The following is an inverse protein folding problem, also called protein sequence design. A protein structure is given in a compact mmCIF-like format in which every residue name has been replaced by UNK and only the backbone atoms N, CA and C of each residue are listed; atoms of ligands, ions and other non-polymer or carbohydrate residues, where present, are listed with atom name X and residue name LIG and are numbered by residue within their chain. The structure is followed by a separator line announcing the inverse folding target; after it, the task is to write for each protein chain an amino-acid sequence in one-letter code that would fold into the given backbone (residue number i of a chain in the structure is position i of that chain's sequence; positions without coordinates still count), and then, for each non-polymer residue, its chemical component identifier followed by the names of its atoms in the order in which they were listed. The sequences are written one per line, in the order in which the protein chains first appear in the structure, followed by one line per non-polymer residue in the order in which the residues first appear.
data_IF_589295066753
#
_entry.id   IF_589295066753
#
_cell.length_a   1.000
_cell.length_b   1.000
_cell.length_c   1.000
_cell.angle_alpha   90.00
_cell.angle_beta   90.00
_cell.angle_gamma   90.00
#
_symmetry.space_group_name_H-M   'P 1'
#
loop_
_entity.id
_entity.type
_entity.pdbx_description
1 polymer ?
#
# COMPACT_ATOMS: atom_id res chain seq x y z
N UNK A 1 8.25 -0.49 5.42
CA UNK A 1 9.87 0.31 5.04
C UNK A 1 9.15 1.79 5.12
N UNK A 2 9.30 2.38 4.24
CA UNK A 2 9.14 3.84 4.57
C UNK A 2 9.71 4.76 5.59
N UNK A 3 9.04 5.41 6.14
CA UNK A 3 8.89 6.19 7.29
C UNK A 3 8.84 5.64 8.79
N UNK A 4 7.81 4.01 8.25
CA UNK A 4 7.80 3.28 9.30
C UNK A 4 8.67 2.04 9.38
N UNK A 5 9.71 1.62 8.81
CA UNK A 5 10.74 0.98 9.59
C UNK A 5 12.26 1.22 8.43
N UNK A 6 13.38 1.17 9.44
CA UNK A 6 14.53 1.08 9.46
C UNK A 6 15.52 0.15 8.41
N UNK A 7 14.49 0.50 7.01
CA UNK A 7 15.28 -0.99 5.97
C UNK A 7 15.08 -0.04 4.35
N UNK A 8 15.63 -0.38 3.49
CA UNK A 8 15.77 -0.04 2.31
C UNK A 8 14.70 0.07 0.85
N UNK A 9 13.11 -0.07 1.69
CA UNK A 9 11.85 -0.08 1.07
C UNK A 9 11.49 1.14 0.88
N UNK A 10 11.13 1.71 -0.26
CA UNK A 10 10.47 3.26 -0.01
C UNK A 10 9.35 2.88 0.33
N UNK A 11 8.10 1.78 -0.09
CA UNK A 11 6.48 1.73 0.11
C UNK A 11 6.96 1.59 1.77
N UNK A 12 5.50 2.45 2.39
CA UNK A 12 5.20 2.72 3.61
C UNK A 12 5.00 0.80 4.32
N UNK A 13 3.74 0.41 3.71
CA UNK A 13 3.24 -0.80 4.17
C UNK A 13 2.72 -1.67 2.69
N UNK A 14 2.71 -3.13 3.21
CA UNK A 14 2.22 -4.13 2.62
C UNK A 14 1.30 -5.20 2.93
N UNK A 15 0.34 -5.35 2.67
CA UNK A 15 -0.98 -5.70 3.51
C UNK A 15 -1.79 -7.24 2.45
N UNK A 16 -1.80 -8.12 3.69
CA UNK A 16 -3.31 -8.95 3.00
C UNK A 16 -4.38 -8.44 3.61
N UNK A 17 -5.28 -8.69 2.57
CA UNK A 17 -7.04 -8.94 2.69
C UNK A 17 -7.38 -9.91 2.49
N UNK A 18 -7.80 -10.69 3.14
CA UNK A 18 -8.34 -12.20 3.48
C UNK A 18 -9.87 -11.99 3.03
N UNK A 19 -9.83 -11.85 1.86
CA UNK A 19 -11.32 -11.63 0.72
C UNK A 19 -12.34 -12.65 0.56
N UNK A 20 -11.13 -13.98 0.75
CA UNK A 20 -12.24 -15.30 0.99
C UNK A 20 -13.02 -15.90 2.23
N UNK A 21 -12.60 -14.96 3.05
CA UNK A 21 -13.17 -15.50 4.31
C UNK A 21 -14.97 -14.89 4.68
N UNK A 22 -15.56 -16.06 5.11
CA UNK A 22 -17.11 -15.52 5.37
C UNK A 22 -17.22 -15.24 6.36
N UNK A 23 -16.36 -14.91 7.68
CA UNK A 23 -16.51 -14.62 8.91
C UNK A 23 -15.30 -14.02 9.45
N UNK A 24 -14.83 -12.68 10.35
CA UNK A 24 -13.79 -11.84 10.81
C UNK A 24 -13.10 -12.96 11.53
N UNK A 25 -13.26 -13.77 12.58
CA UNK A 25 -12.67 -15.01 13.18
C UNK A 25 -12.07 -15.60 12.42
N UNK A 26 -12.51 -16.15 11.03
CA UNK A 26 -11.56 -16.76 9.83
C UNK A 26 -10.94 -16.16 9.29
N UNK A 27 -11.37 -14.38 8.98
CA UNK A 27 -9.91 -13.29 8.01
C UNK A 27 -8.80 -13.67 8.93
N UNK A 28 -9.00 -13.41 9.91
CA UNK A 28 -7.79 -13.07 11.55
C UNK A 28 -7.17 -14.39 11.24
N UNK A 29 -7.97 -15.80 11.43
CA UNK A 29 -7.04 -16.78 11.28
C UNK A 29 -6.25 -16.82 9.83
N UNK A 30 -6.68 -16.62 8.54
CA UNK A 30 -5.99 -16.37 7.81
C UNK A 30 -4.80 -15.62 7.77
N UNK A 31 -5.21 -14.29 8.09
CA UNK A 31 -4.12 -13.42 8.58
C UNK A 31 -3.14 -13.77 9.14
N UNK A 32 -3.21 -14.67 10.17
CA UNK A 32 -2.07 -14.73 11.29
C UNK A 32 -1.46 -16.53 10.59
N UNK A 33 -1.75 -17.07 9.73
CA UNK A 33 -1.62 -18.25 8.87
C UNK A 33 -0.71 -17.55 8.41
N UNK A 34 -0.97 -16.72 7.43
CA UNK A 34 0.25 -16.17 6.37
C UNK A 34 0.95 -15.20 6.95
N UNK A 35 0.73 -14.78 8.01
CA UNK A 35 1.68 -13.51 8.46
C UNK A 35 3.00 -14.66 9.18
N UNK A 36 2.38 -15.72 9.71
CA UNK A 36 3.52 -16.93 10.32
C UNK A 36 4.24 -17.59 9.16
N UNK A 37 3.78 -17.86 8.20
CA UNK A 37 4.34 -18.48 7.19
C UNK A 37 5.08 -17.26 6.57
N UNK A 38 5.23 -15.83 6.08
CA UNK A 38 5.86 -15.10 6.07
C UNK A 38 7.13 -14.99 6.66
N UNK A 39 6.97 -15.02 7.93
CA UNK A 39 8.22 -14.99 9.07
C UNK A 39 9.04 -16.16 8.85
N UNK A 40 8.48 -17.68 8.67
CA UNK A 40 9.17 -18.27 8.20
C UNK A 40 10.14 -18.29 6.94
N UNK A 41 9.65 -18.00 6.03
CA UNK A 41 9.84 -17.92 4.82
C UNK A 41 11.22 -16.75 4.57
N UNK A 42 11.00 -15.69 5.50
CA UNK A 42 12.09 -14.48 5.38
C UNK A 42 13.36 -15.04 6.36
N UNK A 43 12.88 -15.79 7.21
CA UNK A 43 14.00 -16.10 8.34
C UNK A 43 14.77 -17.32 7.42
N UNK A 44 14.40 -18.15 6.52
CA UNK A 44 14.63 -19.57 5.87
C UNK A 44 15.36 -19.05 4.79
N UNK A 45 15.47 -17.80 4.46
CA UNK A 45 16.32 -17.05 3.55
C UNK A 45 17.40 -16.27 4.02
N UNK A 46 17.29 -15.99 5.45
CA UNK A 46 18.49 -15.29 6.33
C UNK A 46 18.11 -14.06 6.38
N UNK A 47 16.99 -13.24 6.14
CA UNK A 47 16.56 -11.98 6.79
C UNK A 47 15.56 -12.14 7.87
N UNK A 48 15.66 -10.47 8.47
CA UNK A 48 15.41 -10.62 9.68
C UNK A 48 13.87 -10.63 10.25
N UNK A 49 13.79 -10.86 11.18
CA UNK A 49 12.09 -11.04 11.45
C UNK A 49 11.31 -9.50 12.27
N UNK A 50 12.08 -8.82 12.30
CA UNK A 50 12.06 -6.84 12.94
C UNK A 50 10.91 -6.70 12.59
N UNK A 51 10.30 -6.21 13.24
CA UNK A 51 8.59 -5.12 12.64
C UNK A 51 8.78 -4.12 12.77
N UNK A 52 8.50 -3.03 12.17
CA UNK A 52 7.94 -1.47 11.73
C UNK A 52 7.05 -1.03 12.81
N UNK A 53 6.34 -0.08 12.23
CA UNK A 53 5.73 0.51 13.34
C UNK A 53 4.25 -0.09 13.22
N UNK A 54 3.67 -0.39 12.42
CA UNK A 54 2.54 -0.84 11.95
C UNK A 54 2.29 -2.26 12.55
N UNK A 55 3.84 -3.34 12.48
CA UNK A 55 3.86 -4.60 12.93
C UNK A 55 4.18 -5.62 11.80
N UNK A 56 3.88 -5.28 10.97
CA UNK A 56 4.60 -5.72 9.72
C UNK A 56 6.03 -6.16 9.93
N UNK A 57 7.14 -7.07 9.42
CA UNK A 57 8.32 -7.04 9.27
C UNK A 57 8.88 -6.06 8.00
N UNK A 58 10.07 -5.54 8.77
CA UNK A 58 10.94 -4.62 8.02
C UNK A 58 12.57 -5.69 7.29
N UNK A 59 12.37 -6.86 6.70
CA UNK A 59 13.68 -6.98 5.83
C UNK A 59 14.45 -6.36 4.97
N UNK A 60 15.28 -6.29 5.06
CA UNK A 60 16.34 -5.44 3.84
C UNK A 60 16.13 -6.21 2.60
N UNK A 61 15.16 -5.50 1.75
CA UNK A 61 14.89 -6.05 0.16
C UNK A 61 15.21 -5.43 -0.83
N UNK A 62 15.30 -5.71 -1.90
CA UNK A 62 15.87 -4.45 -2.87
C UNK A 62 14.71 -3.96 -3.60
N UNK A 63 13.68 -4.30 -3.16
CA UNK A 63 12.12 -3.51 -4.04
C UNK A 63 10.86 -3.69 -3.32
N UNK A 64 9.86 -2.53 -3.98
CA UNK A 64 8.73 -3.17 -3.40
C UNK A 64 8.24 -4.56 -4.06
N UNK A 65 8.48 -4.94 -5.60
CA UNK A 65 7.94 -5.90 -5.94
C UNK A 65 8.32 -7.58 -5.51
N UNK A 66 10.27 -7.33 -4.81
CA UNK A 66 10.44 -8.05 -3.73
C UNK A 66 9.53 -8.63 -2.61
N UNK A 67 8.95 -7.12 -2.04
CA UNK A 67 8.70 -7.71 -1.06
C UNK A 67 6.87 -8.27 -1.13
N UNK A 68 6.30 -7.90 -2.45
CA UNK A 68 5.02 -8.99 -2.86
C UNK A 68 5.17 -9.87 -2.86
N UNK A 69 6.43 -10.79 -3.23
CA UNK A 69 6.93 -11.86 -3.72
C UNK A 69 7.14 -12.60 -2.73
N UNK A 70 7.12 -11.95 -1.61
CA UNK A 70 7.50 -12.77 -0.34
C UNK A 70 6.17 -13.31 -0.04
N UNK A 71 5.47 -12.04 -0.37
CA UNK A 71 3.90 -11.98 0.54
C UNK A 71 3.06 -12.96 -0.04
N UNK A 72 3.32 -13.09 -2.01
CA UNK A 72 2.90 -13.98 -2.35
C UNK A 72 3.11 -15.24 -2.22
N UNK A 73 4.71 -15.87 -2.20
CA UNK A 73 4.61 -16.93 -1.55
C UNK A 73 4.42 -17.33 -0.04
N UNK A 74 3.86 -16.92 0.68
CA UNK A 74 3.43 -17.31 1.99
C UNK A 74 2.13 -17.66 1.68
N UNK A 75 1.21 -16.66 0.66
CA UNK A 75 0.13 -16.82 0.79
C UNK A 75 -0.27 -18.56 0.19
N UNK A 76 0.65 -18.68 -0.86
CA UNK A 76 0.83 -20.41 -1.69
C UNK A 76 0.94 -21.06 -0.79
N UNK A 77 2.38 -21.10 0.21
CA UNK A 77 2.82 -22.05 1.01
C UNK A 77 1.45 -22.19 2.46
N UNK A 78 1.06 -21.36 3.06
CA UNK A 78 -0.28 -21.07 3.70
C UNK A 78 -1.32 -21.98 3.01
N UNK A 79 -1.36 -22.66 1.91
CA UNK A 79 -2.40 -22.66 0.74
C UNK A 79 -3.92 -22.24 0.56
N UNK A 80 -3.72 -20.68 0.37
CA UNK A 80 -4.42 -19.65 0.11
C UNK A 80 -4.25 -19.68 -1.06
N UNK A 81 -5.43 -19.39 -2.06
CA UNK A 81 -5.15 -18.89 -3.23
C UNK A 81 -5.06 -17.14 -3.57
N UNK A 82 -4.28 -16.66 -3.57
CA UNK A 82 -3.94 -15.20 -4.03
C UNK A 82 -4.85 -14.70 -5.46
N UNK A 83 -5.33 -13.47 -5.19
CA UNK A 83 -6.45 -12.94 -5.98
C UNK A 83 -8.05 -13.69 -5.51
N UNK A 84 -7.84 -14.96 -4.60
CA UNK A 84 -9.01 -15.37 -5.03
C UNK A 84 -9.77 -15.60 -2.89
N UNK A 85 -8.48 -16.07 -2.17
CA UNK A 85 -8.87 -16.20 -0.63
C UNK A 85 -7.81 -15.63 -0.19
N UNK A 86 -6.97 -14.14 -0.97
CA UNK A 86 -6.22 -13.38 0.08
C UNK A 86 -5.70 -12.34 -1.52
N UNK A 87 -6.09 -11.53 -1.21
CA UNK A 87 -5.81 -9.96 -1.83
C UNK A 87 -5.12 -9.35 -1.46
N UNK A 88 -3.96 -8.23 -1.60
CA UNK A 88 -3.19 -7.51 -1.63
C UNK A 88 -3.58 -6.15 -1.34
N UNK A 89 -3.05 -5.56 -0.35
CA UNK A 89 -2.76 -3.96 -0.80
C UNK A 89 -1.85 -3.32 -0.11
N UNK A 90 -1.83 -2.04 -0.65
CA UNK A 90 -0.32 -1.33 -0.11
C UNK A 90 -0.93 -0.10 0.15
N UNK A 91 0.00 0.58 0.94
CA UNK A 91 0.19 2.22 1.34
C UNK A 91 1.60 2.15 1.25
N UNK A 92 1.43 3.36 -0.29
CA UNK A 92 2.89 4.08 -0.42
C UNK A 92 3.35 5.16 0.26
N UNK A 93 2.35 5.51 1.09
CA UNK A 93 2.86 7.29 1.84
C UNK A 93 3.64 7.65 0.60
N UNK A 94 3.71 8.08 -0.70
CA UNK A 94 4.28 8.48 -1.97
C UNK A 94 4.55 9.88 -1.54
N UNK A 95 4.23 11.06 -0.45
CA UNK A 95 4.48 11.96 -0.12
C UNK A 95 6.37 12.38 0.21
N UNK A 96 6.37 11.09 1.15
CA UNK A 96 7.55 11.28 1.86
C UNK A 96 8.64 11.08 0.90
N UNK A 97 8.88 10.13 -0.36
CA UNK A 97 9.79 10.27 -1.38
C UNK A 97 9.56 10.95 -2.64
N UNK A 98 8.34 12.36 -3.04
CA UNK A 98 8.22 13.50 -3.46
C UNK A 98 9.02 14.13 -3.74
N UNK A 99 10.06 14.47 -4.27
CA UNK A 99 10.88 16.11 -4.51
C UNK A 99 10.55 16.37 -5.27
N UNK A 100 10.73 17.95 -5.69
CA UNK A 100 11.32 18.55 -7.11
C UNK A 100 10.40 18.13 -8.61
N UNK A 101 9.03 17.57 -8.04
CA UNK A 101 7.99 16.93 -9.02
C UNK A 101 8.62 15.97 -9.43
N UNK A 102 9.20 14.72 -9.10
CA UNK A 102 9.55 13.43 -8.93
C UNK A 102 9.46 12.72 -7.79
N UNK A 103 9.45 11.12 -7.99
CA UNK A 103 9.58 10.71 -6.94
C UNK A 103 10.59 9.90 -6.91
N UNK A 104 11.09 10.13 -6.01
CA UNK A 104 12.63 9.39 -5.70
C UNK A 104 12.77 7.89 -4.70
N UNK A 105 13.31 7.17 -5.16
CA UNK A 105 13.09 5.84 -4.68
C UNK A 105 14.47 5.30 -4.44
N UNK A 106 15.18 5.78 -3.04
CA UNK A 106 16.18 6.55 -2.75
C UNK A 106 16.83 4.29 -2.38
N UNK A 107 16.27 3.53 -1.57
CA UNK A 107 16.10 2.25 -1.49
C UNK A 107 16.43 1.80 -2.76
N UNK A 108 15.89 1.56 -3.84
CA UNK A 108 16.03 1.39 -5.03
C UNK A 108 17.28 2.29 -5.95
N UNK A 109 17.71 2.95 -5.76
CA UNK A 109 18.14 4.07 -6.91
C UNK A 109 17.42 4.65 -8.12
N UNK A 110 16.21 4.78 -8.12
CA UNK A 110 15.27 5.19 -9.04
C UNK A 110 14.81 6.48 -8.90
N UNK A 111 14.78 7.10 -10.03
CA UNK A 111 13.36 8.70 -9.78
C UNK A 111 12.63 7.82 -10.94
N UNK A 112 11.64 8.47 -10.83
CA UNK A 112 10.11 8.70 -11.50
C UNK A 112 9.63 9.60 -11.65
N UNK A 113 9.42 10.00 -12.83
CA UNK A 113 8.10 10.85 -12.91
C UNK A 113 6.87 10.77 -12.53
N UNK A 114 5.75 11.84 -12.73
CA UNK A 114 4.30 11.32 -12.16
C UNK A 114 3.90 10.54 -12.98
N UNK A 115 3.96 10.46 -14.68
CA UNK A 115 3.90 9.76 -15.42
C UNK A 115 4.13 8.34 -15.32
N UNK A 116 5.53 8.25 -14.79
CA UNK A 116 6.07 6.51 -14.86
C UNK A 116 5.85 6.59 -13.03
N UNK A 117 5.66 7.08 -12.58
CA UNK A 117 4.76 6.78 -10.80
C UNK A 117 3.42 6.06 -10.90
N UNK A 118 2.42 7.10 -11.92
CA UNK A 118 1.26 6.21 -12.13
C UNK A 118 1.61 5.05 -13.26
N UNK A 119 2.32 4.26 -13.92
CA UNK A 119 2.86 3.71 -14.97
C UNK A 119 3.04 2.65 -13.90
N UNK A 120 3.87 2.48 -12.89
CA UNK A 120 4.78 1.81 -12.26
C UNK A 120 3.45 0.93 -11.43
N UNK A 121 2.72 2.08 -10.19
CA UNK A 121 1.31 1.44 -9.69
C UNK A 121 0.52 0.95 -10.66
N UNK A 122 0.19 0.93 -12.02
CA UNK A 122 -0.79 0.40 -12.83
C UNK A 122 -0.13 -0.97 -13.29
N UNK A 123 1.57 -1.14 -12.80
CA UNK A 123 2.12 -2.54 -13.77
C UNK A 123 2.03 -3.29 -12.71
N UNK A 124 2.26 -3.10 -11.24
CA UNK A 124 1.94 -3.70 -10.05
C UNK A 124 0.46 -4.35 -10.02
N UNK A 125 -0.38 -3.30 -10.26
CA UNK A 125 -1.65 -4.23 -10.11
C UNK A 125 -2.21 -4.95 -11.16
N UNK A 126 -1.30 -5.07 -12.27
CA UNK A 126 -1.60 -6.09 -13.25
C UNK A 126 -0.89 -7.39 -12.88
N UNK A 127 0.39 -6.84 -12.38
CA UNK A 127 1.36 -8.24 -11.96
C UNK A 127 0.62 -8.75 -10.66
N UNK A 128 -0.09 -8.54 -9.88
CA UNK A 128 -0.44 -8.83 -8.19
C UNK A 128 -1.87 -8.32 -8.20
N UNK A 129 -2.13 -9.48 -7.15
CA UNK A 129 -4.20 -9.14 -7.04
C UNK A 129 -4.16 -7.92 -5.96
N UNK A 130 -3.09 -6.82 -6.22
CA UNK A 130 -3.42 -5.54 -5.61
C UNK A 130 -4.80 -4.93 -5.66
N UNK A 131 -5.68 -4.81 -4.91
CA UNK A 131 -6.99 -4.45 -4.68
C UNK A 131 -6.75 -2.85 -4.04
N UNK A 132 -6.18 -2.48 -3.52
CA UNK A 132 -5.87 -1.16 -2.91
C UNK A 132 -5.33 -0.42 -2.88
N UNK A 133 -4.81 0.59 -3.13
CA UNK A 133 -3.13 1.11 -3.27
C UNK A 133 -3.66 2.45 -2.18
N UNK A 134 -3.42 2.58 -1.08
CA UNK A 134 -3.16 4.46 -0.29
C UNK A 134 -2.35 5.14 -0.61
N UNK A 135 -2.38 6.06 -0.72
CA UNK A 135 -1.12 7.32 -0.48
C UNK A 135 -0.31 6.86 -2.06
N UNK A 136 -0.86 6.54 -3.25
CA UNK A 136 0.23 6.06 -4.29
C UNK A 136 0.84 7.36 -5.16
N UNK A 137 0.61 8.98 -4.45
CA UNK A 137 1.01 9.76 -5.22
C UNK A 137 0.95 10.73 -4.21
N UNK A 138 1.75 11.87 -4.20
CA UNK A 138 1.95 12.91 -3.00
C UNK A 138 0.73 13.46 -3.25
N UNK A 139 0.48 13.80 -1.61
CA UNK A 139 -0.62 15.06 -1.46
C UNK A 139 -0.95 15.95 -1.88
N UNK A 140 -0.43 16.47 -2.65
CA UNK A 140 -0.49 17.78 -2.94
C UNK A 140 0.12 17.71 -4.97
N UNK A 141 -0.07 16.21 -5.44
CA UNK A 141 -0.03 16.15 -6.76
C UNK A 141 -0.97 15.69 -7.07
N UNK A 142 -1.86 16.32 -7.20
CA UNK A 142 -3.52 16.16 -7.94
C UNK A 142 -3.80 15.76 -9.80
N UNK A 143 -2.06 16.24 -10.41
CA UNK A 143 -2.60 15.49 -11.50
C UNK A 143 -2.08 13.95 -11.83
N UNK A 144 -1.09 13.92 -10.48
CA UNK A 144 -0.54 12.24 -11.16
C UNK A 144 -2.00 11.86 -10.17
N UNK A 145 -2.74 11.95 -8.92
CA UNK A 145 -3.39 11.49 -8.68
C UNK A 145 -4.93 11.08 -9.69
N UNK A 146 -5.24 12.07 -10.68
CA UNK A 146 -5.54 11.91 -11.49
C UNK A 146 -5.79 10.97 -12.69
N UNK A 147 -3.75 10.83 -13.32
CA UNK A 147 -3.55 10.04 -14.07
C UNK A 147 -3.67 8.32 -13.49
N UNK A 148 -3.44 8.08 -12.37
CA UNK A 148 -3.58 6.90 -11.40
C UNK A 148 -4.90 6.16 -11.48
N UNK A 149 -5.97 7.55 -11.03
CA UNK A 149 -7.08 7.20 -10.88
C UNK A 149 -8.18 6.56 -12.42
N UNK A 150 -7.73 7.49 -13.45
CA UNK A 150 -8.49 7.21 -14.78
C UNK A 150 -7.44 5.91 -15.23
N UNK A 151 -6.31 5.41 -14.83
CA UNK A 151 -5.38 4.27 -15.44
C UNK A 151 -6.53 2.85 -14.77
N UNK A 152 -6.39 2.67 -13.21
CA UNK A 152 -6.80 1.78 -12.27
C UNK A 152 -7.93 2.05 -11.73
N UNK A 153 -8.62 3.12 -11.32
CA UNK A 153 -9.75 3.45 -10.38
C UNK A 153 -11.07 2.65 -10.51
N UNK A 154 -10.96 2.20 -11.91
CA UNK A 154 -12.09 0.86 -12.30
C UNK A 154 -12.17 -0.11 -11.83
N UNK A 155 -10.52 -0.93 -11.20
CA UNK A 155 -10.17 -2.08 -10.31
C UNK A 155 -9.89 -1.87 -9.42
N UNK A 156 -9.46 -0.68 -9.03
CA UNK A 156 -8.42 -0.84 -7.69
C UNK A 156 -8.95 0.15 -6.62
N UNK A 157 -8.99 -0.02 -5.66
CA UNK A 157 -9.63 0.82 -4.68
C UNK A 157 -8.19 1.86 -4.12
N UNK A 158 -8.14 3.15 -4.49
CA UNK A 158 -7.88 4.38 -4.45
C UNK A 158 -8.03 5.06 -2.96
N UNK A 159 -6.98 5.05 -2.08
CA UNK A 159 -7.24 5.40 -0.65
C UNK A 159 -6.30 7.10 -0.63
N UNK A 160 -7.09 7.68 -0.49
CA UNK A 160 -6.61 9.38 0.32
C UNK A 160 -6.61 9.01 1.78
N UNK A 161 -5.39 8.60 2.12
CA UNK A 161 -4.89 8.99 3.58
C UNK A 161 -4.57 10.40 3.48
N UNK A 162 -3.37 10.60 3.84
CA UNK A 162 -2.57 11.99 3.34
C UNK A 162 -3.33 13.17 2.36
N UNK A 163 -3.87 12.60 1.18
CA UNK A 163 -4.32 13.36 0.32
C UNK A 163 -5.86 14.11 0.72
N UNK A 164 -6.51 13.21 1.91
CA UNK A 164 -7.44 14.39 2.53
C UNK A 164 -7.44 14.52 3.46
N UNK A 165 -6.80 13.70 4.56
CA UNK A 165 -6.68 14.23 6.27
C UNK A 165 -7.80 14.19 6.52
N UNK A 166 -8.42 13.57 6.57
CA UNK A 166 -9.92 13.95 7.06
C UNK A 166 -10.96 15.09 6.79
N UNK A 167 -10.41 15.80 5.76
CA UNK A 167 -10.82 17.83 5.60
C UNK A 167 -12.06 17.43 4.48
N UNK A 168 -13.08 18.00 5.10
CA UNK A 168 -13.96 18.36 4.03
C UNK A 168 -13.80 18.82 2.89
N UNK A 169 -12.86 19.73 2.83
CA UNK A 169 -12.57 20.73 1.63
C UNK A 169 -11.48 20.02 0.52
N UNK A 170 -10.35 19.48 1.09
CA UNK A 170 -9.57 18.16 0.57
C UNK A 170 -10.45 17.45 -0.28
N UNK A 171 -11.66 16.97 0.63
CA UNK A 171 -12.66 15.45 0.13
C UNK A 171 -13.31 16.40 -0.94
N UNK A 172 -13.83 17.05 -1.06
CA UNK A 172 -14.62 17.97 -1.98
C UNK A 172 -13.96 18.47 -3.32
N UNK A 173 -12.39 18.98 -2.91
CA UNK A 173 -11.83 19.24 -4.36
C UNK A 173 -11.59 17.80 -4.75
N UNK A 174 -11.43 16.86 -4.27
CA UNK A 174 -10.92 15.30 -4.51
C UNK A 174 -12.08 14.83 -5.86
N UNK A 175 -13.33 14.83 -5.24
CA UNK A 175 -14.42 14.53 -5.65
C UNK A 175 -14.84 15.34 -7.22
N UNK A 176 -14.36 16.79 -7.14
CA UNK A 176 -14.67 17.91 -7.70
C UNK A 176 -13.67 17.73 -9.06
N UNK A 177 -12.52 16.86 -8.85
CA UNK A 177 -11.25 16.54 -9.96
C UNK A 177 -11.32 14.91 -9.99
N UNK A 178 -12.69 14.53 -9.28
CA UNK A 178 -12.29 12.69 -10.26
C UNK A 178 -11.41 12.12 -9.70
N UNK A 179 -11.03 12.31 -8.90
CA UNK A 179 -9.41 11.43 -8.11
C UNK A 179 -10.02 10.86 -6.49
N UNK A 180 -8.93 10.03 -6.94
CA UNK A 180 -8.76 8.60 -5.71
C UNK A 180 -10.71 7.98 -5.83
N UNK A 181 -11.01 7.00 -4.81
CA UNK A 181 -12.34 6.52 -5.02
C UNK A 181 -12.42 5.99 -3.46
N UNK A 182 -11.56 6.25 -2.74
CA UNK A 182 -12.08 5.77 -0.80
C UNK A 182 -11.08 7.44 -0.05
N UNK A 183 -11.97 7.19 0.91
CA UNK A 183 -11.15 8.07 2.23
C UNK A 183 -10.87 7.30 2.88
N UNK A 184 -9.68 7.55 3.81
CA UNK A 184 -9.32 6.93 5.31
C UNK A 184 -9.49 8.00 6.17
N UNK A 185 -10.37 7.45 7.53
CA UNK A 185 -11.16 8.29 8.30
C UNK A 185 -10.32 8.31 10.13
N UNK A 186 -9.04 9.52 10.04
CA UNK A 186 -8.78 9.32 11.10
C UNK A 186 -9.11 10.49 12.27
N UNK A 187 -10.04 10.01 13.08
CA UNK A 187 -10.26 11.53 14.17
C UNK A 187 -8.85 12.34 14.55
N UNK A 188 -8.27 11.61 14.43
CA UNK A 188 -6.98 12.35 15.29
C UNK A 188 -6.54 13.59 13.97
N UNK A 189 -7.04 13.02 13.17
CA UNK A 189 -6.46 14.59 11.69
C UNK A 189 -7.19 15.54 12.21
N UNK A 190 -8.49 15.27 12.18
CA UNK A 190 -9.05 16.59 12.11
C UNK A 190 -9.52 17.08 13.81
N UNK A 191 -9.31 15.97 14.48
CA UNK A 191 -9.35 16.34 16.08
C UNK A 191 -10.95 15.98 16.84
N UNK A 192 -12.18 16.17 16.19
CA UNK A 192 -13.44 15.87 17.13
C UNK A 192 -14.24 14.94 16.38
N UNK A 193 -15.12 14.20 16.51
CA UNK A 193 -16.11 13.42 16.10
C UNK A 193 -17.05 13.98 15.50
N UNK A 194 -17.43 15.61 15.47
CA UNK A 194 -18.42 16.12 15.00
C UNK A 194 -17.59 16.88 13.61
N UNK A 195 -16.78 16.74 13.51
CA UNK A 195 -15.77 17.54 12.23
C UNK A 195 -15.58 16.14 11.20
N UNK A 196 -15.09 14.89 11.78
CA UNK A 196 -15.29 14.20 11.23
C UNK A 196 -15.84 12.65 10.61
#
# INVERSE_FOLDING_TARGET
GGVHADNPIDFQEFMIMPVGAETFSEGLRMGVEVFQTLKKALHDQGHNTNVGDEGGFAPNLPSAEAALDFVMQAIAVAGYKAGKDVCLAMDCAATEFFKNGAYHYEGEGKTRSIAEQAEYLANLVEAYPIVSIEDGLSEDDWEGWKLVTDKIGHKCQLVGDDLFVTNVSRLSEGISKGVANSILVKVNQIGSLTET
#
